data_IF_111414123986
#
_entry.id   IF_111414123986
#
_cell.length_a   1.000
_cell.length_b   1.000
_cell.length_c   1.000
_cell.angle_alpha   90.00
_cell.angle_beta   90.00
_cell.angle_gamma   90.00
#
_symmetry.space_group_name_H-M   'P 1'
#
loop_
_entity.id
_entity.type
_entity.pdbx_description
1 polymer ?
#
# COMPACT_ATOMS: atom_id res chain seq x y z
N UNK A 1 1.93 16.18 2.62
CA UNK A 1 2.73 15.50 1.57
C UNK A 1 2.63 15.33 -0.01
N UNK A 2 3.00 16.13 -0.84
CA UNK A 2 2.72 16.28 -2.13
C UNK A 2 2.41 14.71 -2.86
N UNK A 3 1.58 15.09 -3.70
CA UNK A 3 1.37 14.04 -4.77
C UNK A 3 2.82 13.08 -5.45
N UNK A 4 2.38 12.10 -5.50
CA UNK A 4 3.87 11.38 -6.72
C UNK A 4 5.15 10.74 -5.39
N UNK A 5 4.77 11.31 -3.83
CA UNK A 5 5.94 11.01 -2.76
C UNK A 5 5.96 9.81 -2.79
N UNK A 6 7.37 8.98 -2.84
CA UNK A 6 7.64 7.39 -2.22
C UNK A 6 7.55 7.84 -0.69
N UNK A 7 6.84 6.46 -0.40
CA UNK A 7 6.40 6.43 1.49
C UNK A 7 7.63 5.20 1.26
N UNK A 8 7.98 4.45 0.15
CA UNK A 8 9.35 3.41 0.80
C UNK A 8 8.46 2.35 0.23
N UNK A 9 9.13 1.33 0.57
CA UNK A 9 9.07 -0.75 0.47
C UNK A 9 8.02 -1.03 1.54
N UNK A 10 6.85 -1.16 1.08
CA UNK A 10 5.62 -1.74 1.95
C UNK A 10 5.79 -3.52 1.39
N UNK A 11 6.38 -4.02 0.47
CA UNK A 11 6.61 -5.73 0.41
C UNK A 11 7.77 -6.10 -0.82
N UNK A 12 8.68 -6.73 -0.48
CA UNK A 12 9.08 -7.46 -1.31
C UNK A 12 9.17 -9.08 -1.52
N UNK A 13 9.43 -8.94 -2.91
CA UNK A 13 8.73 -10.44 -3.05
C UNK A 13 10.04 -11.74 -2.67
N UNK A 14 9.47 -12.88 -2.29
CA UNK A 14 10.61 -13.81 -1.60
C UNK A 14 9.92 -15.08 -1.50
N UNK A 15 10.52 -15.94 -2.86
CA UNK A 15 9.90 -16.70 -3.54
C UNK A 15 8.46 -17.21 -3.68
N UNK A 16 7.57 -18.05 -3.28
CA UNK A 16 6.17 -17.83 -3.06
C UNK A 16 5.51 -16.42 -2.54
N UNK A 17 6.10 -16.04 -1.33
CA UNK A 17 5.49 -15.47 -0.59
C UNK A 17 6.07 -13.67 -0.69
N UNK A 18 5.87 -12.95 0.55
CA UNK A 18 6.71 -11.33 0.43
C UNK A 18 7.04 -11.28 1.73
N UNK A 19 8.24 -10.93 2.21
CA UNK A 19 8.51 -10.25 3.13
C UNK A 19 7.99 -8.38 3.08
N UNK A 20 7.44 -8.70 4.32
CA UNK A 20 6.31 -7.65 4.61
C UNK A 20 7.25 -6.70 6.04
N UNK A 21 7.01 -5.50 5.31
CA UNK A 21 7.72 -4.09 5.96
C UNK A 21 7.17 -3.58 7.11
N UNK A 22 7.19 -2.97 8.30
CA UNK A 22 6.49 -1.92 9.05
C UNK A 22 5.70 -1.26 8.12
N UNK A 23 5.99 -0.62 7.03
CA UNK A 23 5.11 0.36 6.35
C UNK A 23 4.25 -0.72 5.80
N UNK A 24 4.20 -1.89 4.80
CA UNK A 24 3.34 -2.74 4.04
C UNK A 24 2.75 -3.37 5.60
N UNK A 25 2.70 -3.81 6.81
CA UNK A 25 1.89 -4.28 8.19
C UNK A 25 1.43 -3.07 8.93
N UNK A 26 1.71 -1.46 8.88
CA UNK A 26 0.59 -0.30 9.10
C UNK A 26 0.18 0.60 8.37
N UNK A 27 -0.93 0.59 7.82
CA UNK A 27 -1.63 0.62 6.64
C UNK A 27 -2.98 0.38 6.64
N UNK A 28 -3.95 0.74 6.36
CA UNK A 28 -5.48 -0.13 6.20
C UNK A 28 -6.07 0.25 4.57
N UNK A 29 -7.02 -0.42 4.50
CA UNK A 29 -7.73 -0.55 3.55
C UNK A 29 -8.66 0.88 2.95
N UNK A 30 -8.75 0.78 1.92
CA UNK A 30 -10.14 2.33 1.48
C UNK A 30 -9.92 2.20 0.04
N UNK A 31 -11.37 2.05 -0.29
CA UNK A 31 -11.67 1.89 -1.95
C UNK A 31 -11.67 3.53 -2.30
N UNK A 32 -11.56 4.43 -1.44
CA UNK A 32 -10.72 6.09 -1.93
C UNK A 32 -9.30 6.40 -1.28
N UNK A 33 -8.84 5.23 -1.80
CA UNK A 33 -7.19 5.53 -1.08
C UNK A 33 -6.48 6.63 -1.19
N UNK A 34 -5.57 6.85 -0.06
CA UNK A 34 -4.74 7.96 -0.20
C UNK A 34 -3.24 7.46 -1.10
N UNK A 35 -3.12 6.85 -1.00
CA UNK A 35 -1.88 5.96 -1.84
C UNK A 35 -2.18 4.62 -2.45
N UNK A 36 -1.07 4.57 -3.50
CA UNK A 36 -1.24 3.33 -4.34
C UNK A 36 -0.13 2.34 -3.84
N UNK A 37 -0.13 1.08 -3.80
CA UNK A 37 0.85 0.18 -4.25
C UNK A 37 1.45 -0.15 -5.47
N UNK A 38 2.60 0.45 -5.77
CA UNK A 38 3.55 -0.14 -7.25
C UNK A 38 4.21 -0.60 -7.10
N UNK A 39 4.01 -1.89 -8.00
CA UNK A 39 5.16 -2.65 -8.00
C UNK A 39 5.76 -2.19 -9.00
N UNK A 40 7.69 -2.73 -8.58
CA UNK A 40 8.67 -2.13 -8.99
C UNK A 40 9.56 -3.24 -8.72
N UNK A 41 9.77 -4.03 -10.10
CA UNK A 41 10.64 -5.34 -10.48
C UNK A 41 9.90 -6.30 -8.94
N UNK A 42 10.91 -6.49 -8.06
CA UNK A 42 9.99 -7.37 -7.22
C UNK A 42 9.66 -6.82 -5.32
N UNK A 43 9.86 -5.23 -5.36
CA UNK A 43 9.20 -4.69 -4.39
C UNK A 43 8.44 -3.84 -4.95
N UNK A 44 7.01 -3.78 -3.53
CA UNK A 44 6.38 -3.07 -3.65
C UNK A 44 6.30 -1.73 -2.99
N UNK A 45 6.02 -0.43 -3.64
CA UNK A 45 6.10 1.05 -3.40
C UNK A 45 4.72 1.34 -3.06
N UNK A 46 4.78 2.49 -1.76
CA UNK A 46 3.68 3.12 -1.30
C UNK A 46 3.65 4.81 -1.85
N UNK A 47 2.91 4.90 -2.84
CA UNK A 47 3.02 6.32 -3.72
C UNK A 47 2.05 6.37 -3.32
N UNK A 48 1.88 8.28 -3.06
CA UNK A 48 0.99 9.07 -2.62
C UNK A 48 -0.02 9.21 -3.85
N UNK A 49 -1.38 9.22 -4.01
CA UNK A 49 -1.53 9.57 -5.56
C UNK A 49 -2.00 11.25 -5.27
N UNK A 50 -2.44 11.55 -3.80
CA UNK A 50 -2.68 13.37 -4.37
C UNK A 50 -1.86 13.50 -2.96
N UNK A 51 -1.69 15.35 -3.02
CA UNK A 51 -1.65 15.84 -1.97
C UNK A 51 -2.07 15.46 -0.59
N UNK A 52 -1.26 15.36 0.65
CA UNK A 52 -1.61 14.59 1.78
C UNK A 52 -1.63 15.47 2.72
N UNK A 53 -2.88 15.68 3.73
CA UNK A 53 -2.22 17.05 4.73
C UNK A 53 -1.61 16.24 5.83
N UNK A 54 -0.91 17.00 6.62
CA UNK A 54 0.16 16.21 7.23
C UNK A 54 -0.95 15.41 8.92
N UNK A 55 -0.74 14.52 8.81
CA UNK A 55 -1.40 13.18 9.65
C UNK A 55 -2.11 12.50 8.81
N UNK A 56 -2.71 12.85 7.66
CA UNK A 56 -3.41 12.04 7.06
C UNK A 56 -2.87 10.79 6.98
N UNK A 57 -3.72 9.68 6.96
CA UNK A 57 -3.77 8.50 7.46
C UNK A 57 -3.76 7.41 5.78
N UNK A 58 -2.33 7.11 5.80
CA UNK A 58 -1.77 6.25 4.46
C UNK A 58 -2.70 4.93 4.59
N UNK A 59 -3.79 5.04 3.31
CA UNK A 59 -4.39 4.06 3.07
C UNK A 59 -4.24 3.46 1.54
N UNK A 60 -4.82 1.90 1.66
CA UNK A 60 -4.39 1.67 -0.22
C UNK A 60 -5.64 0.70 -0.45
N UNK A 61 -5.94 0.86 -1.44
CA UNK A 61 -7.01 -0.72 -1.56
C UNK A 61 -6.20 -2.14 -2.21
N UNK A 62 -6.55 -2.77 -1.24
CA UNK A 62 -6.07 -4.23 -1.09
C UNK A 62 -6.56 -5.04 -2.67
N UNK A 63 -7.95 -4.69 -2.64
CA UNK A 63 -8.35 -5.18 -4.26
C UNK A 63 -7.36 -5.08 -5.45
N UNK A 64 -6.62 -4.59 -5.69
CA UNK A 64 -5.06 -4.10 -6.19
C UNK A 64 -4.32 -4.95 -6.73
N UNK A 65 -4.40 -5.61 -4.79
CA UNK A 65 -2.79 -6.33 -4.87
C UNK A 65 -3.42 -7.56 -4.89
N UNK A 66 -3.82 -8.69 -6.06
CA UNK A 66 -4.75 -9.83 -5.79
C UNK A 66 -4.03 -11.27 -5.46
N UNK A 67 -2.50 -11.01 -5.55
CA UNK A 67 -1.39 -12.20 -4.97
C UNK A 67 -0.88 -11.72 -3.27
N UNK A 68 -1.69 -10.67 -2.58
CA UNK A 68 -1.94 -10.65 -1.38
C UNK A 68 -3.00 -11.11 -0.41
N UNK A 69 -3.27 -10.93 0.99
CA UNK A 69 -4.29 -11.29 1.00
C UNK A 69 -5.74 -10.15 1.17
N UNK A 70 -6.67 -10.66 0.92
CA UNK A 70 -8.18 -10.08 0.59
C UNK A 70 -8.53 -9.33 1.55
N UNK A 71 -9.46 -8.43 1.89
CA UNK A 71 -10.21 -7.82 2.97
C UNK A 71 -11.01 -8.43 2.75
N UNK A 72 -11.78 -8.78 4.09
CA UNK A 72 -13.29 -9.93 3.86
C UNK A 72 -14.50 -8.37 4.05
N UNK A 73 -15.49 -9.32 3.28
CA UNK A 73 -17.04 -8.41 3.57
C UNK A 73 -16.85 -7.27 4.19
N UNK A 74 -16.58 -7.31 5.20
CA UNK A 74 -16.66 -6.54 6.61
C UNK A 74 -15.58 -5.20 6.75
N UNK A 75 -14.57 -5.73 5.73
CA UNK A 75 -13.55 -4.63 6.01
C UNK A 75 -13.55 -3.36 4.84
N UNK A 76 -14.35 -2.55 5.58
CA UNK A 76 -15.54 -0.88 4.55
C UNK A 76 -14.22 0.16 5.13
#
# INVERSE_FOLDING_TARGET
>A
MPKGTDLGIAHTKQGEGYDITPLGKNHNHSYEPSCASVLNGDSRHLMTLRDMEPDEEVTVDYTLQPDLEQPGDDWR
#
